data_IF_841304229613
#
_entry.id   IF_841304229613
#
_cell.length_a   1.000
_cell.length_b   1.000
_cell.length_c   1.000
_cell.angle_alpha   90.00
_cell.angle_beta   90.00
_cell.angle_gamma   90.00
#
_symmetry.space_group_name_H-M   'P 1'
#
loop_
_entity.id
_entity.type
_entity.pdbx_description
1 polymer ?
#
# COMPACT_ATOMS: atom_id res chain seq x y z
N UNK A 1 22.78 1.36 -13.86
CA UNK A 1 22.07 0.43 -14.41
C UNK A 1 21.21 1.17 -15.37
N UNK A 2 21.00 0.23 -16.16
CA UNK A 2 19.95 1.02 -16.71
C UNK A 2 19.35 -0.18 -17.80
N UNK A 3 17.69 -0.75 -17.56
CA UNK A 3 17.15 -1.84 -18.45
C UNK A 3 16.64 -1.10 -19.51
N UNK A 4 16.12 -1.99 -21.02
CA UNK A 4 15.82 -1.53 -22.17
C UNK A 4 14.63 -2.69 -22.48
N UNK A 5 13.19 -2.02 -22.59
CA UNK A 5 12.09 -2.81 -22.90
C UNK A 5 11.93 -3.21 -24.18
N UNK A 6 11.26 -4.76 -24.74
CA UNK A 6 11.09 -4.78 -25.97
C UNK A 6 10.09 -4.23 -26.76
N UNK A 7 8.77 -3.36 -25.51
CA UNK A 7 7.99 -3.53 -25.99
C UNK A 7 7.40 -1.72 -25.05
N UNK A 8 6.60 -1.26 -25.75
CA UNK A 8 6.31 0.08 -25.04
C UNK A 8 5.24 -0.44 -23.91
N UNK A 9 5.57 -0.10 -22.82
CA UNK A 9 4.92 -0.24 -21.20
C UNK A 9 4.58 0.81 -20.80
N UNK A 10 3.58 1.56 -20.37
CA UNK A 10 3.29 2.46 -19.62
C UNK A 10 4.10 2.39 -17.84
N UNK A 11 4.90 2.95 -17.41
CA UNK A 11 5.84 2.66 -16.48
C UNK A 11 6.21 3.52 -15.92
N UNK A 12 6.28 3.99 -14.65
CA UNK A 12 6.58 5.19 -13.92
C UNK A 12 7.57 4.89 -12.43
N UNK A 13 7.74 5.64 -12.24
CA UNK A 13 9.19 6.40 -11.13
C UNK A 13 8.41 5.59 -9.64
N UNK A 14 8.94 4.25 -9.30
CA UNK A 14 8.05 3.37 -8.23
C UNK A 14 7.66 2.03 -8.20
N UNK A 15 7.47 1.71 -9.87
CA UNK A 15 7.32 0.67 -10.22
C UNK A 15 7.63 -0.39 -9.67
N UNK A 16 7.91 -1.66 -9.77
CA UNK A 16 8.53 -2.85 -9.58
C UNK A 16 8.27 -4.00 -10.68
N UNK A 17 9.45 -4.05 -11.48
CA UNK A 17 10.27 -5.03 -11.86
C UNK A 17 10.53 -6.21 -11.62
N UNK A 18 9.67 -7.13 -11.56
CA UNK A 18 9.85 -8.50 -10.84
C UNK A 18 9.84 -9.89 -11.61
N UNK A 19 10.91 -10.77 -11.35
CA UNK A 19 10.57 -11.94 -11.73
C UNK A 19 9.93 -13.01 -10.87
N UNK A 20 8.55 -13.47 -10.39
CA UNK A 20 7.88 -13.98 -9.11
C UNK A 20 6.52 -13.27 -9.08
N UNK A 21 5.92 -13.60 -7.78
CA UNK A 21 4.78 -12.99 -7.47
C UNK A 21 5.24 -12.35 -5.77
N UNK A 22 5.86 -11.14 -6.27
CA UNK A 22 5.91 -10.21 -4.65
C UNK A 22 4.17 -10.15 -4.34
N UNK A 23 4.14 -9.53 -3.10
CA UNK A 23 2.83 -9.28 -2.34
C UNK A 23 2.24 -7.69 -3.12
N UNK A 24 0.86 -8.00 -3.64
CA UNK A 24 0.66 -6.60 -3.51
C UNK A 24 -0.87 -6.17 -3.06
N UNK A 25 -0.64 -5.28 -1.52
CA UNK A 25 -1.46 -5.18 -1.11
C UNK A 25 -1.31 -3.58 -0.24
N UNK A 26 -2.80 -3.22 0.04
CA UNK A 26 -2.77 -2.28 1.19
C UNK A 26 -2.06 -2.16 2.97
N UNK A 27 -1.95 -3.59 3.33
CA UNK A 27 -2.24 -3.83 4.50
C UNK A 27 -1.18 -5.37 4.51
N UNK A 28 -0.61 -4.60 5.33
CA UNK A 28 0.87 -5.77 5.90
C UNK A 28 1.11 -6.05 7.63
N UNK A 29 2.36 -6.48 8.01
CA UNK A 29 2.22 -6.66 9.16
C UNK A 29 3.97 -5.99 9.38
N UNK A 30 4.56 -5.26 10.23
CA UNK A 30 6.22 -5.11 10.11
C UNK A 30 6.58 -4.93 11.62
N UNK A 31 7.59 -4.84 11.81
CA UNK A 31 8.56 -4.69 12.90
C UNK A 31 8.77 -2.73 12.59
N UNK A 32 8.15 -2.10 13.64
CA UNK A 32 9.01 -0.74 13.26
C UNK A 32 9.86 -0.78 14.84
N UNK A 33 10.82 0.38 14.06
CA UNK A 33 12.09 0.83 15.28
C UNK A 33 11.12 2.37 15.15
N UNK A 34 10.81 2.88 16.20
CA UNK A 34 10.20 4.30 16.34
C UNK A 34 11.58 5.16 17.04
N UNK A 35 11.82 6.23 16.21
CA UNK A 35 12.89 7.02 16.69
C UNK A 35 12.09 8.55 16.65
N UNK A 36 11.60 8.82 17.08
CA UNK A 36 10.82 10.32 17.08
C UNK A 36 10.85 10.47 18.73
N UNK A 37 11.03 11.74 19.06
CA UNK A 37 10.68 12.05 21.12
C UNK A 37 9.08 11.67 20.71
N UNK A 38 8.39 12.38 20.13
CA UNK A 38 7.05 12.36 20.47
C UNK A 38 6.49 11.14 19.85
N UNK A 39 5.79 10.51 20.70
CA UNK A 39 5.78 8.73 20.33
C UNK A 39 4.25 8.39 19.33
N UNK A 40 4.17 7.97 18.55
CA UNK A 40 3.64 7.29 17.37
C UNK A 40 1.78 7.36 18.10
N UNK A 41 1.41 8.18 17.26
CA UNK A 41 0.01 8.74 17.17
C UNK A 41 -0.94 7.94 16.68
N UNK A 42 -1.56 6.94 16.68
CA UNK A 42 -2.34 5.90 16.21
C UNK A 42 -3.60 6.58 15.50
N UNK A 43 -3.79 7.93 15.54
CA UNK A 43 -5.10 8.48 14.77
C UNK A 43 -4.13 9.41 13.74
N UNK A 44 -3.18 9.94 13.98
CA UNK A 44 -2.33 10.56 12.56
C UNK A 44 -2.15 9.51 11.09
N UNK A 45 -1.94 10.04 10.03
CA UNK A 45 -1.60 9.73 9.02
C UNK A 45 -0.17 9.96 8.96
N UNK A 46 1.21 8.99 8.55
CA UNK A 46 2.21 9.72 8.24
C UNK A 46 2.37 9.18 6.74
N UNK A 47 3.82 9.76 6.42
CA UNK A 47 4.11 9.13 4.82
C UNK A 47 5.08 7.59 5.48
N UNK A 48 4.59 6.92 4.33
CA UNK A 48 5.38 5.72 4.26
C UNK A 48 6.14 5.78 2.62
N UNK A 49 7.21 5.80 2.87
CA UNK A 49 8.37 5.61 1.90
C UNK A 49 9.23 4.65 1.49
N UNK A 50 9.08 3.49 0.70
CA UNK A 50 9.15 2.32 0.29
C UNK A 50 10.24 2.65 -0.99
N UNK A 51 11.58 2.17 -0.67
CA UNK A 51 12.25 2.57 -2.17
C UNK A 51 12.10 3.70 -2.89
N UNK A 52 11.48 3.35 -4.04
CA UNK A 52 11.15 5.01 -4.93
C UNK A 52 9.45 5.43 -4.53
N UNK A 53 8.74 4.79 -3.63
CA UNK A 53 7.20 5.02 -3.68
C UNK A 53 7.13 5.69 -2.47
N UNK A 54 6.30 6.36 -2.27
CA UNK A 54 5.87 7.50 -0.89
C UNK A 54 4.35 7.51 -1.05
N UNK A 55 3.63 7.03 -0.06
CA UNK A 55 2.19 6.82 0.31
C UNK A 55 1.65 7.13 1.74
N UNK A 56 0.57 7.73 1.81
CA UNK A 56 -0.33 7.66 3.01
C UNK A 56 0.09 6.35 3.90
N UNK A 57 -0.18 6.42 4.72
CA UNK A 57 -0.04 5.74 6.06
C UNK A 57 -0.56 5.48 7.62
N UNK A 58 -1.19 4.97 8.15
CA UNK A 58 -1.85 4.54 9.12
C UNK A 58 -1.14 3.22 9.80
N UNK A 59 -0.82 3.65 10.98
CA UNK A 59 -0.14 2.42 11.65
C UNK A 59 -1.12 1.91 13.57
N UNK A 60 -1.38 0.77 13.87
CA UNK A 60 -2.23 0.96 14.42
C UNK A 60 -2.06 0.50 16.33
N UNK A 61 -0.99 0.41 16.02
CA UNK A 61 -0.01 0.39 17.70
C UNK A 61 0.36 1.47 18.06
N UNK A 62 0.84 2.36 19.27
CA UNK A 62 1.49 3.42 19.33
C UNK A 62 2.65 3.03 19.94
N UNK A 63 4.04 3.58 19.96
CA UNK A 63 5.22 3.26 20.00
C UNK A 63 6.31 4.88 20.60
N UNK A 64 7.15 4.30 21.85
CA UNK A 64 7.40 5.62 21.93
C UNK A 64 9.07 5.11 21.70
N UNK A 65 9.88 6.20 22.09
CA UNK A 65 11.63 6.71 21.34
C UNK A 65 11.73 5.50 21.85
N UNK A 66 12.53 4.61 20.95
CA UNK A 66 13.98 3.44 20.93
C UNK A 66 12.76 2.34 21.08
N UNK A 67 11.40 2.53 21.17
CA UNK A 67 11.01 1.50 21.05
C UNK A 67 10.88 0.75 19.46
N UNK A 68 10.89 -0.57 19.22
CA UNK A 68 10.52 -1.84 18.69
C UNK A 68 9.43 -2.08 18.94
N UNK A 69 8.28 -2.63 17.92
CA UNK A 69 7.35 -2.85 18.10
C UNK A 69 6.85 -3.86 16.92
N UNK A 70 5.79 -5.22 16.55
CA UNK A 70 5.18 -5.43 16.07
C UNK A 70 3.63 -4.88 15.58
N UNK A 71 3.61 -4.51 14.45
CA UNK A 71 2.54 -3.60 14.01
C UNK A 71 1.92 -3.49 12.55
N UNK A 72 0.40 -3.45 12.93
CA UNK A 72 -0.46 -3.60 11.57
C UNK A 72 -0.04 -2.18 10.82
N UNK A 73 0.26 -2.31 9.41
CA UNK A 73 0.39 -0.78 8.65
C UNK A 73 -0.84 -1.08 7.61
N UNK A 74 -1.52 0.04 7.33
CA UNK A 74 -2.40 0.42 6.30
C UNK A 74 -2.11 1.21 5.19
N UNK A 75 -1.70 1.41 4.05
CA UNK A 75 -1.55 2.22 3.05
C UNK A 75 -2.67 2.66 2.21
N UNK A 76 -2.90 3.64 2.13
CA UNK A 76 -3.70 4.41 1.37
C UNK A 76 -3.78 3.84 -0.32
N UNK A 77 -2.48 3.64 -0.93
CA UNK A 77 -2.64 2.70 -2.34
C UNK A 77 -1.90 1.61 -2.23
N UNK A 78 -2.38 0.54 -2.59
CA UNK A 78 -1.43 -0.93 -2.71
C UNK A 78 -0.21 -1.02 -2.65
N UNK A 79 0.67 -1.53 -2.29
CA UNK A 79 2.00 -1.20 -2.58
C UNK A 79 2.56 -2.82 -2.92
N UNK A 80 3.70 -2.70 -3.90
CA UNK A 80 4.52 -3.82 -4.05
C UNK A 80 5.54 -4.45 -3.15
N UNK A 81 5.66 -5.23 -1.96
CA UNK A 81 6.49 -5.59 -1.50
C UNK A 81 6.38 -6.96 -0.80
N UNK A 82 8.16 -7.83 -0.08
CA UNK A 82 8.29 -8.71 0.32
C UNK A 82 8.44 -8.86 1.91
N UNK A 83 8.71 -9.98 2.38
CA UNK A 83 9.49 -10.14 3.85
C UNK A 83 10.55 -9.62 3.37
N UNK A 84 11.23 -8.38 4.60
CA UNK A 84 12.29 -8.11 4.82
C UNK A 84 13.69 -9.52 4.60
N UNK A 85 12.87 -10.20 5.42
CA UNK A 85 14.03 -11.61 5.71
C UNK A 85 14.28 -12.30 4.14
N UNK A 86 13.74 -12.22 3.34
CA UNK A 86 13.70 -12.75 2.10
C UNK A 86 14.33 -11.44 1.33
N UNK A 87 13.98 -10.24 0.89
CA UNK A 87 14.13 -9.23 0.19
C UNK A 87 14.34 -7.48 0.98
N UNK A 88 15.22 -7.22 1.04
CA UNK A 88 15.55 -5.52 2.25
C UNK A 88 15.16 -4.89 1.14
N UNK A 89 15.42 -5.05 -0.19
CA UNK A 89 15.16 -3.89 -0.89
C UNK A 89 13.62 -3.65 -0.67
N UNK A 90 12.53 -4.55 -0.79
CA UNK A 90 11.15 -4.71 -0.86
C UNK A 90 10.74 -4.52 0.32
N UNK A 91 11.24 -5.19 1.24
CA UNK A 91 10.99 -5.37 2.64
C UNK A 91 11.09 -4.14 3.51
N UNK A 92 11.73 -3.38 3.52
CA UNK A 92 11.76 -2.35 4.43
C UNK A 92 11.21 -1.14 3.94
N UNK A 93 10.94 0.09 4.65
CA UNK A 93 9.87 1.60 4.35
C UNK A 93 10.71 2.08 5.98
N UNK A 94 10.71 3.54 5.47
CA UNK A 94 10.43 4.39 6.08
C UNK A 94 9.48 5.52 6.76
N UNK A 95 9.17 5.49 8.05
CA UNK A 95 8.09 6.27 8.53
C UNK A 95 8.65 7.50 8.77
N UNK A 96 7.60 8.96 7.86
CA UNK A 96 8.11 10.18 8.09
C UNK A 96 6.86 10.87 8.38
N UNK A 97 7.06 12.16 9.29
CA UNK A 97 6.04 12.77 9.81
C UNK A 97 5.64 13.56 8.55
N UNK A 98 4.45 13.97 7.88
CA UNK A 98 4.34 15.05 7.16
C UNK A 98 4.67 16.45 7.77
N UNK A 99 3.90 16.89 8.53
CA UNK A 99 4.15 18.22 9.33
C UNK A 99 6.15 18.30 9.59
N UNK A 100 6.62 17.75 9.76
CA UNK A 100 8.15 17.91 10.01
C UNK A 100 8.86 17.54 8.60
N UNK A 101 8.36 16.55 7.77
CA UNK A 101 9.13 16.07 6.84
C UNK A 101 10.47 15.06 7.37
N UNK A 102 10.45 15.09 9.40
CA UNK A 102 11.74 14.24 10.00
C UNK A 102 11.21 13.09 9.68
N UNK A 103 12.33 12.21 9.42
CA UNK A 103 11.75 10.20 9.37
C UNK A 103 11.85 9.58 10.91
N UNK A 104 10.52 9.66 11.07
CA UNK A 104 10.06 9.16 12.49
C UNK A 104 9.83 7.89 12.92
N UNK A 105 10.33 7.10 11.46
CA UNK A 105 10.74 5.79 12.44
C UNK A 105 11.24 5.02 11.03
N UNK A 106 11.69 3.62 11.20
CA UNK A 106 12.00 2.96 9.90
C UNK A 106 11.68 1.60 10.76
N UNK A 107 10.55 0.89 9.37
CA UNK A 107 10.51 -0.64 9.20
C UNK A 107 10.37 -1.76 8.42
N UNK A 108 10.36 -2.92 9.09
CA UNK A 108 10.66 -4.16 8.27
C UNK A 108 9.50 -5.00 7.87
N UNK A 109 8.75 -5.03 6.75
CA UNK A 109 7.69 -6.10 6.13
C UNK A 109 7.95 -7.75 6.84
N UNK A 110 6.93 -8.34 7.18
CA UNK A 110 7.13 -9.53 7.63
C UNK A 110 6.42 -10.37 6.78
N UNK A 111 4.49 -9.50 6.83
CA UNK A 111 4.08 -10.57 5.89
C UNK A 111 2.87 -9.93 5.44
N UNK A 112 2.24 -10.58 4.45
CA UNK A 112 1.03 -9.79 4.66
C UNK A 112 0.26 -9.15 5.34
N UNK A 113 -0.95 -8.79 5.55
CA UNK A 113 -1.85 -8.78 6.77
C UNK A 113 -2.83 -9.67 6.79
N UNK A 114 -3.40 -11.07 7.31
CA UNK A 114 -4.54 -11.39 7.37
C UNK A 114 -6.01 -10.80 6.87
N UNK A 115 -6.97 -10.95 6.53
CA UNK A 115 -7.67 -10.35 6.69
C UNK A 115 -8.75 -10.70 7.79
N UNK A 116 -8.83 -9.15 8.55
CA UNK A 116 -9.81 -9.83 9.63
C UNK A 116 -11.14 -10.19 8.83
N UNK A 117 -11.39 -11.64 9.42
CA UNK A 117 -12.56 -12.07 9.44
C UNK A 117 -13.61 -11.14 9.83
N UNK A 118 -14.57 -10.74 8.21
CA UNK A 118 -15.44 -9.88 8.24
C UNK A 118 -15.21 -8.66 7.26
N UNK A 119 -14.30 -8.68 6.75
CA UNK A 119 -13.95 -7.63 5.89
C UNK A 119 -13.73 -7.91 4.02
N UNK A 120 -14.35 -9.09 3.78
CA UNK A 120 -14.60 -9.72 2.80
C UNK A 120 -15.44 -9.02 1.73
N UNK A 121 -16.03 -8.10 2.37
CA UNK A 121 -17.76 -8.13 1.53
C UNK A 121 -17.51 -6.77 1.27
N UNK A 122 -16.34 -5.78 1.03
CA UNK A 122 -16.10 -4.35 0.35
C UNK A 122 -14.92 -4.07 0.06
N UNK A 123 -14.55 -4.96 -1.23
CA UNK A 123 -14.42 -4.10 -2.57
C UNK A 123 -15.30 -3.05 -2.81
N UNK A 124 -14.65 -1.46 -2.14
CA UNK A 124 -15.93 -0.54 -2.29
C UNK A 124 -16.48 -0.72 -4.05
N UNK A 125 -17.78 -0.37 -3.49
CA UNK A 125 -18.20 -0.64 -5.31
C UNK A 125 -17.41 0.51 -5.70
N UNK A 126 -17.09 1.28 -5.32
CA UNK A 126 -16.41 2.50 -6.19
C UNK A 126 -14.95 1.44 -7.05
N UNK A 127 -14.47 0.69 -6.56
CA UNK A 127 -13.26 0.17 -7.14
C UNK A 127 -13.69 -0.94 -8.19
N UNK A 128 -15.19 -1.88 -7.96
CA UNK A 128 -15.65 -2.58 -8.62
C UNK A 128 -16.05 -1.51 -10.02
N UNK A 129 -16.75 -0.98 -10.02
CA UNK A 129 -16.79 0.03 -10.96
C UNK A 129 -15.58 1.14 -12.13
N UNK A 130 -14.45 1.18 -10.74
CA UNK A 130 -13.40 1.81 -11.53
C UNK A 130 -12.64 0.54 -12.23
N UNK A 131 -12.75 -0.94 -12.27
CA UNK A 131 -12.25 -2.20 -12.82
C UNK A 131 -12.93 -2.19 -13.99
N UNK A 132 -14.57 -2.23 -13.84
CA UNK A 132 -15.35 -2.29 -15.20
C UNK A 132 -14.84 -1.17 -16.09
N UNK A 133 -15.30 -0.19 -15.70
CA UNK A 133 -14.84 0.94 -16.32
C UNK A 133 -13.57 0.92 -17.25
N UNK A 134 -12.44 0.39 -16.43
CA UNK A 134 -10.94 0.14 -17.15
C UNK A 134 -10.99 -0.77 -18.23
N UNK A 135 -12.01 -1.79 -18.37
CA UNK A 135 -12.03 -2.84 -18.90
C UNK A 135 -12.73 -2.70 -20.88
N UNK A 136 -13.50 -1.83 -20.47
CA UNK A 136 -14.42 -1.32 -21.92
C UNK A 136 -13.67 -0.61 -22.76
N UNK A 137 -14.32 -0.77 -23.92
CA UNK A 137 -13.04 -0.81 -25.10
C UNK A 137 -13.30 0.58 -25.68
N UNK A 138 -14.70 1.50 -25.10
CA UNK A 138 -14.67 2.92 -25.60
C UNK A 138 -15.86 3.00 -24.54
N UNK A 139 -15.84 4.80 -24.32
CA UNK A 139 -16.35 5.95 -23.50
C UNK A 139 -18.08 4.81 -23.56
N UNK A 140 -18.54 4.64 -24.01
CA UNK A 140 -19.91 4.19 -24.32
C UNK A 140 -20.14 2.59 -23.57
N UNK A 141 -19.45 1.57 -23.81
CA UNK A 141 -19.42 0.84 -23.25
C UNK A 141 -18.94 0.72 -21.62
N UNK A 142 -18.09 1.66 -21.24
CA UNK A 142 -17.68 2.34 -19.96
C UNK A 142 -19.27 2.30 -19.23
N UNK A 143 -19.69 3.64 -19.60
CA UNK A 143 -21.05 4.01 -18.69
C UNK A 143 -21.74 2.73 -18.93
N UNK A 144 -22.12 1.98 -20.01
CA UNK A 144 -23.01 1.17 -20.06
C UNK A 144 -22.83 0.15 -18.78
N UNK A 145 -21.58 -0.19 -18.71
CA UNK A 145 -21.04 -1.81 -17.82
C UNK A 145 -21.26 -0.78 -16.63
N UNK A 146 -20.59 0.14 -16.06
CA UNK A 146 -20.76 1.03 -14.74
C UNK A 146 -22.39 0.95 -14.37
N UNK A 147 -23.12 1.56 -14.86
CA UNK A 147 -24.29 0.97 -14.70
C UNK A 147 -24.90 0.19 -13.77
N UNK A 148 -24.88 -1.00 -15.04
CA UNK A 148 -25.51 -2.04 -14.42
C UNK A 148 -24.79 -2.45 -13.52
N UNK A 149 -23.44 -2.61 -13.40
CA UNK A 149 -22.78 -2.84 -11.66
C UNK A 149 -23.37 -2.06 -10.66
N UNK A 150 -23.69 -0.38 -10.88
CA UNK A 150 -24.22 -0.23 -9.79
C UNK A 150 -25.89 -0.85 -9.65
N UNK A 151 -26.94 -1.12 -10.45
CA UNK A 151 -28.07 -1.69 -10.24
C UNK A 151 -27.63 -3.28 -9.57
N UNK A 152 -26.69 -4.14 -10.00
CA UNK A 152 -26.02 -5.39 -9.27
C UNK A 152 -26.07 -5.05 -8.02
N UNK A 153 -25.68 -3.76 -7.45
CA UNK A 153 -25.39 -3.22 -5.97
C UNK A 153 -26.38 -3.08 -4.99
N UNK A 154 -27.60 -2.44 -5.61
CA UNK A 154 -28.68 -1.70 -5.02
C UNK A 154 -29.67 -3.10 -4.79
N UNK A 155 -29.68 -3.75 -5.34
CA UNK A 155 -30.85 -4.93 -4.95
C UNK A 155 -30.14 -6.20 -3.41
#
# INVERSE_FOLDING_TARGET
>A
MTLVLAGDLDIGRGDVLAVGAPYVASRFEAHVVWMDERPLDTSRVYLLKQTGRTVTAEIDRPLALNEIGAVGVTTAKPIVFDGYARHPGTGSFIVIDPATSFTAGAGMIVRPARPAAGATDRLSAAERLAHVARSAANDTDAITAVRQALEEILI
#
